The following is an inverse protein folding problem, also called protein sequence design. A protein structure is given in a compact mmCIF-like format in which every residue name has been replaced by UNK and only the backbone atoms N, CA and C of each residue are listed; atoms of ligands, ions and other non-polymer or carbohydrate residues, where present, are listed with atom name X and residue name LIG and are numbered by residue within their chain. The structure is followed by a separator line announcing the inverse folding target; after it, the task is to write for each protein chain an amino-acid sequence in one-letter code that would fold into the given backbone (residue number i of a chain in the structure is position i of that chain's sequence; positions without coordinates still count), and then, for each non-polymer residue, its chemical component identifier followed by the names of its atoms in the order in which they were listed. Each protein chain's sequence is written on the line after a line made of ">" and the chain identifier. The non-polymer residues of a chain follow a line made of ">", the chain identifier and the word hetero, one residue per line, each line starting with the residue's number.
data_IF_668622469754
#
_entry.id   IF_668622469754
#
_cell.length_a   1.000
_cell.length_b   1.000
_cell.length_c   1.000
_cell.angle_alpha   90.00
_cell.angle_beta   90.00
_cell.angle_gamma   90.00
#
_symmetry.space_group_name_H-M   'P 1'
#
loop_
_entity.id
_entity.type
_entity.pdbx_description
1 polymer ?
#
# COMPACT_ATOMS: atom_id res chain seq x y z
N UNK A 1 10.23 -15.03 -12.97
CA UNK A 1 9.67 -15.11 -11.20
C UNK A 1 8.77 -14.38 -11.37
N UNK A 2 7.40 -14.76 -11.24
CA UNK A 2 5.89 -14.36 -10.84
C UNK A 2 5.10 -14.34 -9.28
N UNK A 3 4.66 -13.56 -9.21
CA UNK A 3 4.57 -13.36 -8.05
C UNK A 3 2.78 -13.45 -7.49
N UNK A 4 2.63 -13.79 -8.91
CA UNK A 4 0.91 -14.59 -8.97
C UNK A 4 0.91 -15.22 -9.82
N UNK A 5 0.21 -16.14 -10.26
CA UNK A 5 0.33 -16.84 -11.21
C UNK A 5 -0.54 -16.60 -12.29
N UNK A 6 -0.36 -16.76 -13.42
CA UNK A 6 -0.84 -16.23 -14.92
C UNK A 6 -2.18 -16.29 -15.20
N UNK A 7 -2.86 -16.83 -13.96
CA UNK A 7 -4.15 -17.53 -14.31
C UNK A 7 -4.72 -17.27 -12.68
N UNK A 8 -4.33 -16.37 -12.69
CA UNK A 8 -4.51 -16.02 -10.57
C UNK A 8 -6.33 -14.73 -10.85
N UNK A 9 -7.34 -15.68 -10.73
CA UNK A 9 -8.29 -14.73 -10.50
C UNK A 9 -8.89 -14.40 -8.90
N UNK A 10 -8.57 -14.66 -7.91
CA UNK A 10 -8.70 -14.76 -6.54
C UNK A 10 -8.33 -13.40 -6.05
N UNK A 11 -7.28 -12.88 -6.75
CA UNK A 11 -6.76 -11.65 -5.95
C UNK A 11 -6.59 -10.32 -7.37
N UNK A 12 -7.39 -9.42 -6.23
CA UNK A 12 -7.16 -8.40 -7.10
C UNK A 12 -6.08 -7.43 -6.79
N UNK A 13 -5.94 -6.74 -7.83
CA UNK A 13 -4.58 -5.92 -7.79
C UNK A 13 -5.21 -4.49 -7.90
N UNK A 14 -4.53 -3.35 -6.78
CA UNK A 14 -5.34 -1.82 -7.24
C UNK A 14 -3.78 -1.27 -6.39
N UNK A 15 -3.20 -0.18 -7.63
CA UNK A 15 -2.17 0.08 -7.53
C UNK A 15 -2.74 2.08 -7.15
N UNK A 16 -1.98 2.68 -5.97
CA UNK A 16 -1.70 3.98 -6.02
C UNK A 16 -0.42 4.36 -6.49
N UNK A 17 -1.02 5.53 -7.70
CA UNK A 17 -0.23 6.06 -8.28
C UNK A 17 -0.27 7.88 -7.87
N UNK A 18 0.38 8.95 -7.38
CA UNK A 18 0.21 10.36 -7.48
C UNK A 18 -0.98 10.39 -7.15
N UNK A 19 -2.01 10.71 -7.58
CA UNK A 19 -3.16 11.06 -7.02
C UNK A 19 -3.91 10.15 -7.65
N UNK A 20 -4.10 9.19 -7.90
CA UNK A 20 -4.70 7.94 -8.64
C UNK A 20 -4.81 6.83 -8.35
N UNK A 21 -5.95 5.80 -8.40
CA UNK A 21 -5.74 4.58 -8.28
C UNK A 21 -6.19 4.29 -10.07
N UNK A 22 -5.69 3.16 -10.04
CA UNK A 22 -5.48 2.27 -11.24
C UNK A 22 -6.32 1.06 -10.46
N UNK A 23 -6.95 0.23 -10.84
CA UNK A 23 -7.89 -1.01 -10.38
C UNK A 23 -7.60 -2.00 -11.78
N UNK A 24 -7.27 -3.19 -11.28
CA UNK A 24 -7.65 -3.91 -12.28
C UNK A 24 -9.23 -4.51 -12.54
N UNK A 25 -10.28 -4.42 -11.20
CA UNK A 25 -11.61 -4.77 -11.31
C UNK A 25 -12.26 -3.98 -10.58
N UNK A 26 -13.87 -3.86 -11.81
CA UNK A 26 -14.80 -3.11 -11.17
C UNK A 26 -15.47 -3.65 -10.20
N UNK A 27 -15.19 -4.01 -8.78
CA UNK A 27 -16.33 -4.52 -8.31
C UNK A 27 -17.29 -4.01 -7.51
N UNK A 28 -18.75 -4.62 -7.65
CA UNK A 28 -19.66 -4.10 -7.05
C UNK A 28 -19.97 -2.77 -5.43
N UNK A 29 -19.22 -3.51 -4.89
CA UNK A 29 -18.41 -2.53 -3.60
C UNK A 29 -18.03 -1.35 -3.71
N UNK A 30 -16.91 -1.29 -4.65
CA UNK A 30 -16.08 -0.54 -5.45
C UNK A 30 -17.57 0.75 -6.02
N UNK A 31 -17.71 0.42 -6.52
CA UNK A 31 -18.89 0.55 -7.37
C UNK A 31 -19.76 1.98 -5.81
N UNK A 32 -20.17 1.02 -5.37
CA UNK A 32 -21.08 1.51 -3.81
C UNK A 32 -20.51 2.76 -3.42
N UNK A 33 -18.98 2.48 -3.03
CA UNK A 33 -18.04 3.64 -2.40
C UNK A 33 -17.97 4.53 -2.92
N UNK A 34 -17.51 4.39 -4.51
CA UNK A 34 -17.81 5.80 -5.32
C UNK A 34 -18.73 7.08 -5.14
N UNK A 35 -20.16 5.91 -5.76
CA UNK A 35 -21.19 6.86 -5.49
C UNK A 35 -21.25 7.68 -3.93
N UNK A 36 -20.78 7.21 -3.12
CA UNK A 36 -20.99 7.54 -1.35
C UNK A 36 -19.63 8.73 -1.11
N UNK A 37 -18.41 8.20 -1.63
CA UNK A 37 -17.09 9.08 -1.33
C UNK A 37 -16.84 9.76 -2.25
N UNK A 38 -17.03 9.83 -3.79
CA UNK A 38 -16.54 10.22 -4.82
C UNK A 38 -15.42 10.11 -4.95
N UNK A 39 -14.73 9.03 -4.53
CA UNK A 39 -13.66 8.41 -5.02
C UNK A 39 -13.21 7.71 -6.59
N UNK A 40 -12.23 8.17 -6.80
CA UNK A 40 -12.21 7.68 -8.64
C UNK A 40 -10.99 6.90 -8.52
N UNK A 41 -11.13 6.26 -9.50
CA UNK A 41 -10.07 5.42 -10.16
C UNK A 41 -10.01 4.91 -11.57
N UNK A 42 -9.12 4.36 -12.00
CA UNK A 42 -9.05 4.07 -13.66
C UNK A 42 -8.94 2.60 -13.70
N UNK A 43 -10.01 1.90 -14.57
CA UNK A 43 -9.56 0.75 -15.23
C UNK A 43 -8.56 0.00 -15.97
N UNK A 44 -7.58 -0.37 -15.32
CA UNK A 44 -6.31 -1.30 -16.13
C UNK A 44 -6.38 -2.68 -15.89
N UNK A 45 -6.00 -2.79 -17.32
CA UNK A 45 -5.99 -4.64 -17.51
C UNK A 45 -4.23 -4.64 -16.95
N UNK A 46 -4.18 -5.74 -16.14
CA UNK A 46 -3.01 -5.98 -15.53
C UNK A 46 -1.95 -6.62 -16.60
N UNK A 47 -2.66 -7.16 -17.07
CA UNK A 47 -1.78 -8.32 -18.66
C UNK A 47 -1.23 -6.71 -19.51
N UNK A 48 -1.86 -5.89 -20.11
CA UNK A 48 -1.28 -4.91 -20.60
C UNK A 48 -0.22 -4.20 -19.33
N UNK A 49 -0.30 -3.64 -18.79
CA UNK A 49 0.70 -2.94 -17.64
C UNK A 49 1.85 -3.79 -17.41
N UNK A 50 2.10 -4.94 -17.06
CA UNK A 50 2.94 -6.35 -16.93
C UNK A 50 3.28 -6.24 -18.30
N UNK A 51 2.86 -6.09 -19.08
CA UNK A 51 3.34 -5.88 -20.84
C UNK A 51 4.45 -4.65 -20.95
N UNK A 52 3.76 -3.94 -20.49
CA UNK A 52 4.20 -2.20 -20.38
C UNK A 52 5.95 -2.46 -19.84
N UNK A 53 5.74 -2.64 -18.49
CA UNK A 53 6.60 -2.82 -17.77
C UNK A 53 8.07 -3.83 -18.45
N UNK A 54 7.19 -4.97 -18.85
CA UNK A 54 8.46 -5.74 -19.89
C UNK A 54 9.20 -5.19 -20.68
N UNK A 55 8.25 -4.70 -21.14
CA UNK A 55 9.34 -3.42 -22.49
C UNK A 55 9.81 -2.78 -22.34
N UNK A 56 9.55 -1.82 -21.01
CA UNK A 56 10.54 -0.88 -20.85
C UNK A 56 11.60 -1.70 -20.13
N UNK A 57 11.71 -2.95 -19.29
CA UNK A 57 12.71 -3.45 -18.78
C UNK A 57 13.51 -3.95 -19.81
N UNK A 58 13.15 -4.41 -20.91
CA UNK A 58 13.38 -5.02 -22.01
C UNK A 58 14.82 -3.34 -22.28
N UNK A 59 13.90 -2.55 -22.77
CA UNK A 59 14.55 -1.28 -23.32
C UNK A 59 16.10 -0.60 -22.27
N UNK A 60 15.55 -0.55 -21.18
CA UNK A 60 16.87 -0.50 -19.99
C UNK A 60 17.83 -1.39 -20.15
N UNK A 61 17.83 -2.89 -20.41
CA UNK A 61 18.42 -3.64 -20.36
C UNK A 61 19.62 -3.79 -21.96
N UNK A 62 19.13 -3.10 -22.76
CA UNK A 62 19.69 -3.17 -24.14
C UNK A 62 20.87 -2.03 -23.91
N UNK A 63 22.16 -2.37 -24.36
CA UNK A 63 22.97 -1.18 -24.31
C UNK A 63 23.18 -0.27 -25.43
N UNK A 64 21.92 0.22 -26.05
CA UNK A 64 21.81 0.67 -27.50
C UNK A 64 21.13 2.14 -26.66
N UNK A 65 21.50 2.94 -26.07
CA UNK A 65 21.88 4.59 -25.58
C UNK A 65 20.00 5.30 -25.32
N UNK A 66 18.84 4.76 -25.85
CA UNK A 66 17.79 5.34 -25.77
C UNK A 66 16.97 5.09 -24.85
N UNK A 67 17.40 5.90 -23.66
CA UNK A 67 16.84 5.71 -22.09
C UNK A 67 15.29 6.63 -22.27
N UNK A 68 14.83 6.80 -23.27
CA UNK A 68 13.55 7.45 -23.39
C UNK A 68 12.51 6.83 -22.78
N UNK A 69 12.37 5.85 -22.21
CA UNK A 69 11.38 4.72 -21.94
C UNK A 69 10.87 5.50 -20.80
N UNK A 70 9.15 5.51 -20.93
CA UNK A 70 8.76 5.77 -19.48
C UNK A 70 8.51 4.79 -18.68
N UNK A 71 9.24 4.10 -17.42
CA UNK A 71 8.45 3.25 -16.42
C UNK A 71 7.38 3.83 -15.96
N UNK A 72 6.07 2.36 -16.56
CA UNK A 72 4.79 2.77 -16.17
C UNK A 72 4.15 2.31 -14.53
N UNK A 73 4.86 1.66 -13.70
CA UNK A 73 5.13 1.98 -12.48
C UNK A 73 5.93 2.74 -11.65
N UNK A 74 6.47 3.84 -12.31
CA UNK A 74 6.81 5.73 -11.74
C UNK A 74 5.69 5.94 -10.73
N UNK A 75 6.21 6.15 -9.90
CA UNK A 75 5.19 6.98 -8.63
C UNK A 75 4.20 6.22 -7.80
N UNK A 76 4.36 4.56 -7.94
CA UNK A 76 3.56 4.17 -7.85
C UNK A 76 4.25 4.31 -5.97
N UNK A 77 2.82 4.30 -4.89
CA UNK A 77 2.92 4.91 -3.83
C UNK A 77 2.52 3.85 -2.84
N UNK A 78 1.77 2.64 -3.11
CA UNK A 78 1.19 1.63 -2.78
C UNK A 78 0.50 0.12 -4.03
N UNK A 79 1.16 -0.51 -3.14
CA UNK A 79 -0.10 -1.47 -3.96
C UNK A 79 -0.81 -2.37 -2.86
N UNK A 80 -1.96 -2.44 -3.63
CA UNK A 80 -3.28 -3.39 -2.45
C UNK A 80 -3.48 -4.44 -3.17
N UNK A 81 -3.73 -5.17 -2.32
CA UNK A 81 -4.15 -6.74 -3.08
C UNK A 81 -5.38 -7.02 -2.45
N UNK A 82 -6.82 -7.59 -2.83
CA UNK A 82 -7.53 -7.71 -2.44
C UNK A 82 -8.03 -8.91 -2.52
N UNK A 83 -8.44 -9.61 -2.07
CA UNK A 83 -9.21 -11.21 -2.12
C UNK A 83 -10.37 -11.82 -1.13
N UNK A 84 -11.43 -12.39 -1.54
CA UNK A 84 -12.66 -12.53 -0.73
C UNK A 84 -11.67 -14.23 0.19
N UNK A 85 -10.57 -14.67 -0.38
CA UNK A 85 -9.67 -15.82 0.09
C UNK A 85 -8.83 -14.93 1.74
N UNK A 86 -9.51 -15.21 2.47
CA UNK A 86 -8.73 -14.71 3.87
C UNK A 86 -7.07 -15.48 3.82
N UNK A 87 -7.42 -17.05 3.31
CA UNK A 87 -5.59 -17.72 3.65
C UNK A 87 -4.91 -17.56 2.35
N UNK A 88 -5.72 -17.25 1.14
CA UNK A 88 -4.80 -16.73 -0.03
C UNK A 88 -4.27 -15.90 0.30
N UNK A 89 -4.76 -13.92 1.46
CA UNK A 89 -4.38 -13.18 1.21
C UNK A 89 -3.25 -13.31 2.28
N UNK A 90 -3.17 -14.31 3.35
CA UNK A 90 -2.33 -14.39 4.20
C UNK A 90 -1.24 -15.13 3.20
N UNK A 91 -1.25 -16.28 2.62
CA UNK A 91 -0.41 -16.64 1.72
C UNK A 91 0.59 -15.67 0.64
N UNK A 92 -0.19 -14.88 0.52
CA UNK A 92 0.33 -14.06 -0.33
C UNK A 92 1.15 -12.67 -0.09
N UNK A 93 0.66 -12.68 1.33
CA UNK A 93 1.62 -11.71 2.42
C UNK A 93 3.51 -12.41 2.85
N UNK A 94 2.88 -13.46 2.96
CA UNK A 94 4.10 -14.74 2.89
C UNK A 94 5.12 -14.72 1.98
N UNK A 95 4.94 -14.51 1.18
CA UNK A 95 5.33 -14.88 0.24
C UNK A 95 6.13 -13.57 -0.27
N UNK A 96 5.62 -12.45 -0.33
CA UNK A 96 6.08 -10.52 -0.08
C UNK A 96 6.97 -10.75 0.66
N UNK A 97 6.25 -10.74 1.74
CA UNK A 97 7.81 -10.90 3.12
C UNK A 97 8.78 -11.43 2.87
N UNK A 98 8.79 -12.73 2.24
CA UNK A 98 9.79 -13.70 2.47
C UNK A 98 10.79 -12.89 0.97
N UNK A 99 10.34 -12.36 -0.17
CA UNK A 99 11.01 -12.10 -1.09
C UNK A 99 11.37 -10.55 -0.78
N UNK A 100 10.67 -9.63 -0.25
CA UNK A 100 10.77 -8.19 -0.55
C UNK A 100 10.83 -7.84 0.97
N UNK A 101 10.64 -8.33 1.93
CA UNK A 101 10.15 -7.80 3.48
C UNK A 101 11.33 -6.86 4.14
N UNK A 102 12.48 -6.91 3.34
CA UNK A 102 13.87 -5.49 3.51
C UNK A 102 13.46 -4.28 2.91
N UNK A 103 12.46 -4.33 1.83
CA UNK A 103 12.17 -3.11 1.03
C UNK A 103 10.68 -2.88 1.28
N UNK A 104 9.74 -3.33 2.20
CA UNK A 104 8.84 -3.21 1.53
C UNK A 104 8.06 -3.45 3.17
N UNK A 105 7.08 -2.36 3.36
CA UNK A 105 6.28 -2.41 4.66
C UNK A 105 4.90 -3.05 4.21
N UNK A 106 4.26 -4.31 4.86
CA UNK A 106 2.85 -4.38 4.32
C UNK A 106 1.96 -4.67 6.13
N UNK A 107 0.84 -4.18 5.30
CA UNK A 107 -0.72 -3.90 6.51
C UNK A 107 -1.88 -4.32 6.18
N UNK A 108 -2.21 -5.40 6.72
CA UNK A 108 -3.89 -5.55 6.38
C UNK A 108 -4.67 -4.44 6.99
N UNK A 109 -5.31 -3.69 5.92
CA UNK A 109 -6.92 -2.95 6.31
C UNK A 109 -8.06 -3.55 6.88
N UNK A 110 -7.99 -5.01 6.42
CA UNK A 110 -9.26 -5.63 6.79
C UNK A 110 -8.49 -6.78 6.36
N UNK A 111 -9.22 -8.10 6.93
CA UNK A 111 -9.16 -9.63 6.73
C UNK A 111 -8.63 -9.66 5.48
N UNK A 112 -9.63 -9.24 4.21
CA UNK A 112 -9.31 -9.07 2.79
C UNK A 112 -8.83 -8.31 2.26
N UNK A 113 -8.15 -7.34 2.70
CA UNK A 113 -7.03 -5.79 1.89
C UNK A 113 -5.17 -6.05 2.24
N UNK A 114 -4.82 -6.39 1.78
CA UNK A 114 -3.49 -6.16 1.96
C UNK A 114 -2.98 -4.95 1.56
N UNK A 115 -2.33 -4.06 2.15
CA UNK A 115 -1.84 -2.98 1.47
C UNK A 115 -0.04 -3.71 1.48
N UNK A 116 0.50 -3.09 0.56
CA UNK A 116 2.08 -2.80 0.69
C UNK A 116 2.44 -1.82 -0.01
N UNK A 117 3.38 -1.21 0.80
CA UNK A 117 4.23 0.01 0.91
C UNK A 117 5.50 -0.07 0.93
N UNK A 118 6.46 0.86 -0.04
CA UNK A 118 7.95 1.23 0.59
C UNK A 118 8.32 1.18 2.41
N UNK A 119 9.60 0.25 2.59
CA UNK A 119 9.99 0.42 3.78
C UNK A 119 9.77 1.85 4.24
N UNK A 120 9.16 2.07 5.52
CA UNK A 120 9.22 3.49 5.83
C UNK A 120 7.57 4.19 5.55
N UNK A 121 6.98 3.85 4.74
CA UNK A 121 5.90 4.62 4.11
C UNK A 121 4.51 4.72 4.73
N UNK A 122 4.40 3.85 6.35
CA UNK A 122 3.10 3.85 6.19
C UNK A 122 3.28 4.72 7.42
N UNK A 123 1.66 5.11 7.84
CA UNK A 123 1.08 6.34 8.47
C UNK A 123 1.86 6.36 9.75
N UNK A 124 2.31 5.57 10.68
CA UNK A 124 2.68 5.60 11.98
C UNK A 124 4.54 6.59 11.76
N UNK A 125 5.25 6.36 10.50
CA UNK A 125 6.16 6.90 10.01
C UNK A 125 5.81 8.01 9.77
N UNK A 126 4.97 8.21 8.66
CA UNK A 126 4.89 9.34 8.24
C UNK A 126 4.80 10.28 8.97
N UNK A 127 3.42 10.33 10.06
CA UNK A 127 3.05 10.83 11.57
C UNK A 127 3.97 11.30 11.95
N UNK A 128 4.96 10.68 12.31
CA UNK A 128 6.39 10.97 13.21
C UNK A 128 7.46 11.66 12.75
N UNK A 129 6.94 11.82 11.25
CA UNK A 129 7.84 12.74 10.73
C UNK A 129 7.58 14.03 10.46
N UNK A 130 6.44 14.13 10.22
CA UNK A 130 5.37 15.00 10.55
C UNK A 130 5.25 15.76 11.76
N UNK A 131 5.51 15.16 12.56
CA UNK A 131 5.19 16.01 13.92
C UNK A 131 6.62 16.49 14.50
N UNK A 132 7.62 15.77 13.71
CA UNK A 132 9.45 16.78 14.03
C UNK A 132 9.18 17.90 13.17
N UNK A 133 8.51 18.15 11.82
CA UNK A 133 8.63 19.58 11.37
C UNK A 133 7.64 20.08 12.04
N UNK A 134 6.78 20.24 13.19
CA UNK A 134 5.69 21.38 13.23
C UNK A 134 6.58 22.33 13.76
N UNK A 135 6.12 23.59 13.73
CA UNK A 135 6.71 24.56 14.28
C UNK A 135 6.94 24.73 16.17
N UNK A 136 7.34 25.02 16.75
CA UNK A 136 7.64 24.76 18.15
C UNK A 136 8.05 25.90 18.41
N UNK A 137 6.82 26.40 19.46
CA UNK A 137 7.25 28.04 20.23
C UNK A 137 7.89 27.93 21.25
N UNK A 138 8.81 27.42 21.07
CA UNK A 138 9.93 26.36 22.22
C UNK A 138 9.91 25.07 22.81
N UNK A 139 8.15 24.53 21.98
CA UNK A 139 8.29 23.18 22.83
C UNK A 139 7.68 22.53 21.61
N UNK A 140 8.87 21.22 21.38
CA UNK A 140 9.07 20.26 20.53
C UNK A 140 8.15 19.30 20.52
N UNK A 141 7.16 19.13 20.00
CA UNK A 141 5.79 18.22 19.81
C UNK A 141 6.36 17.01 19.80
N UNK A 142 6.38 15.64 20.57
CA UNK A 142 6.47 14.51 19.98
C UNK A 142 5.22 13.79 20.01
N UNK A 143 5.42 12.50 19.25
CA UNK A 143 4.50 11.61 18.79
C UNK A 143 3.70 11.09 20.49
N UNK A 144 4.41 11.05 21.21
CA UNK A 144 4.03 10.17 22.35
C UNK A 144 2.55 11.97 22.76
N UNK A 145 2.67 13.22 22.34
CA UNK A 145 1.96 13.57 23.22
C UNK A 145 0.37 13.88 22.19
N UNK A 146 0.57 13.27 21.14
CA UNK A 146 -0.42 13.22 20.26
C UNK A 146 -1.66 12.10 20.69
N UNK A 147 -2.61 13.02 20.34
CA UNK A 147 -4.21 11.68 20.14
C UNK A 147 -3.99 11.17 19.06
N UNK A 148 -4.26 9.66 18.83
CA UNK A 148 -4.08 9.02 17.51
C UNK A 148 -5.25 8.17 17.76
N UNK A 149 -6.34 8.82 16.12
CA UNK A 149 -7.35 7.12 16.40
C UNK A 149 -7.03 6.05 14.91
N UNK A 150 -7.61 5.20 15.06
CA UNK A 150 -7.11 4.25 14.13
C UNK A 150 -7.75 2.68 14.85
N UNK A 151 -8.37 1.82 13.37
CA UNK A 151 -9.24 0.27 13.98
C UNK A 151 -8.49 -0.47 12.94
N UNK A 152 -7.72 -0.49 11.99
CA UNK A 152 -7.00 -1.99 11.32
C UNK A 152 -5.11 -1.35 11.40
N UNK A 153 -5.06 -2.61 11.48
CA UNK A 153 -3.74 -2.95 11.54
C UNK A 153 -2.33 -1.94 10.89
N UNK A 154 -3.38 -1.38 9.46
CA UNK A 154 -2.31 -0.06 8.90
C UNK A 154 -1.71 1.26 10.29
N UNK A 155 -2.99 1.05 10.99
CA UNK A 155 -2.65 2.27 12.29
C UNK A 155 -1.92 1.46 13.53
N UNK A 156 -1.84 0.43 13.61
CA UNK A 156 -0.82 -0.44 14.92
C UNK A 156 -0.16 0.48 14.98
N UNK A 157 1.00 0.70 14.23
CA UNK A 157 2.37 1.12 14.42
C UNK A 157 2.23 2.76 15.06
N UNK A 158 1.20 3.67 14.44
CA UNK A 158 0.53 4.90 14.88
C UNK A 158 0.05 5.00 16.19
N UNK A 159 -0.77 3.60 16.25
CA UNK A 159 -0.85 3.99 17.71
C UNK A 159 -0.07 3.23 19.28
N UNK A 160 0.75 2.46 18.98
CA UNK A 160 2.13 2.26 19.77
C UNK A 160 2.49 3.37 20.24
N UNK A 161 3.03 4.14 18.75
CA UNK A 161 4.15 5.17 19.04
C UNK A 161 3.39 6.32 20.01
N UNK A 162 2.24 6.88 19.73
CA UNK A 162 1.30 7.93 20.49
C UNK A 162 1.18 7.27 22.24
N UNK A 163 0.70 8.51 23.00
CA UNK A 163 0.88 8.31 24.59
C UNK A 163 -0.48 7.96 24.56
N UNK A 164 -1.76 8.54 24.21
CA UNK A 164 -2.68 8.13 24.39
C UNK A 164 -4.02 7.98 22.95
N UNK A 165 -4.66 7.08 23.33
CA UNK A 165 -4.94 5.91 21.85
C UNK A 165 -4.45 4.35 22.05
N UNK A 166 -3.51 4.36 22.63
CA UNK A 166 -2.77 3.01 22.17
C UNK A 166 -3.08 2.20 23.05
N UNK A 167 -3.22 2.41 24.18
CA UNK A 167 -3.93 1.31 25.51
C UNK A 167 -5.06 0.80 25.55
N UNK A 168 -5.86 1.38 24.82
CA UNK A 168 -7.08 0.50 24.45
C UNK A 168 -7.18 -1.09 23.59
N UNK A 169 -6.10 -0.90 22.45
CA UNK A 169 -6.36 -1.58 21.62
C UNK A 169 -5.11 -2.97 21.66
N UNK A 170 -3.93 -2.95 22.30
CA UNK A 170 -2.96 -3.76 22.48
C UNK A 170 -3.97 -4.82 23.37
N UNK A 171 -4.88 -5.23 23.96
CA UNK A 171 -6.05 -5.61 24.58
C UNK A 171 -7.24 -6.58 23.91
N UNK A 172 -7.00 -6.29 22.82
CA UNK A 172 -7.73 -6.30 21.66
C UNK A 172 -7.25 -7.35 21.10
N UNK A 173 -6.10 -7.81 20.51
CA UNK A 173 -5.11 -8.70 19.45
C UNK A 173 -4.93 -9.46 20.17
N UNK A 174 -4.83 -9.48 21.81
CA UNK A 174 -4.60 -10.94 22.39
C UNK A 174 -5.47 -12.37 21.69
#
# INVERSE_FOLDING_TARGET
>A
MELLPADEEEIYVNIYRGDKWRSWFDGKDELGQRRLSGFRYNLVRLCDLVAQYRRYVEREGSYAGDRSGHNPLSDAAKLVFMSDDTERSRELERVIVAKYGKRTELAFSSACCLGVCPLGAMKGNAVQELVGQLPSDGVQVVLAECIVFGDGMNGLRMLQLAGEGGEKFTNFLS
#
